data_IF_251234273835
#
_entry.id   IF_251234273835
#
_cell.length_a   1.000
_cell.length_b   1.000
_cell.length_c   1.000
_cell.angle_alpha   90.00
_cell.angle_beta   90.00
_cell.angle_gamma   90.00
#
_symmetry.space_group_name_H-M   'P 1'
#
loop_
_entity.id
_entity.type
_entity.pdbx_description
1 polymer ?
#
# COMPACT_ATOMS: atom_id res chain seq x y z
N UNK A 1 16.95 -10.31 -15.37
CA UNK A 1 17.14 -9.24 -14.75
C UNK A 1 17.20 -9.02 -13.24
N UNK A 2 16.52 -8.95 -12.15
CA UNK A 2 15.80 -8.74 -11.30
C UNK A 2 17.29 -10.09 -10.14
N UNK A 3 16.97 -10.50 -10.67
CA UNK A 3 17.76 -12.15 -10.03
C UNK A 3 19.29 -12.19 -10.67
N UNK A 4 19.88 -11.55 -11.52
CA UNK A 4 20.84 -11.13 -11.83
C UNK A 4 21.87 -10.14 -10.55
N UNK A 5 21.14 -9.08 -10.85
CA UNK A 5 21.31 -8.37 -9.56
C UNK A 5 21.26 -8.32 -7.73
N UNK A 6 20.82 -9.78 -7.80
CA UNK A 6 20.53 -10.44 -6.30
C UNK A 6 19.56 -9.87 -5.47
N UNK A 7 17.83 -9.41 -6.58
CA UNK A 7 17.07 -8.90 -5.10
C UNK A 7 16.67 -9.53 -4.83
N UNK A 8 16.17 -9.51 -3.11
CA UNK A 8 15.82 -10.58 -2.11
C UNK A 8 14.27 -9.83 -2.11
N UNK A 9 14.08 -8.18 -2.27
CA UNK A 9 12.99 -7.94 -1.79
C UNK A 9 12.75 -6.59 -2.81
N UNK A 10 11.35 -6.57 -3.52
CA UNK A 10 10.74 -5.90 -4.32
C UNK A 10 9.71 -4.50 -3.65
N UNK A 11 9.60 -3.39 -3.83
CA UNK A 11 8.73 -2.57 -3.21
C UNK A 11 7.77 -1.62 -4.27
N UNK A 12 6.66 -1.94 -4.32
CA UNK A 12 5.59 -1.44 -5.42
C UNK A 12 5.53 -0.17 -4.54
N UNK A 13 6.29 1.02 -4.86
CA UNK A 13 5.83 2.46 -4.22
C UNK A 13 4.96 3.07 -5.55
N UNK A 14 3.68 3.17 -5.79
CA UNK A 14 2.61 4.00 -6.42
C UNK A 14 3.00 3.43 -7.70
N UNK A 15 2.93 1.71 -8.06
CA UNK A 15 3.07 0.97 -8.97
C UNK A 15 1.70 1.07 -9.51
N UNK A 16 1.40 1.67 -10.58
CA UNK A 16 0.03 1.45 -11.35
C UNK A 16 -0.24 0.33 -12.04
N UNK A 17 0.36 -0.55 -12.17
CA UNK A 17 0.22 -1.73 -13.17
C UNK A 17 0.18 -3.23 -12.17
N UNK A 18 -1.35 -3.86 -12.83
CA UNK A 18 -1.00 -5.46 -12.03
C UNK A 18 0.26 -6.16 -12.62
N UNK A 19 0.72 -6.82 -11.85
CA UNK A 19 1.79 -8.16 -12.10
C UNK A 19 1.86 -8.47 -12.64
N UNK A 20 2.11 -9.53 -13.44
CA UNK A 20 1.18 -10.99 -14.15
C UNK A 20 1.44 -12.12 -12.90
N UNK A 21 0.14 -13.08 -12.73
CA UNK A 21 0.47 -14.22 -11.79
C UNK A 21 2.08 -15.04 -11.88
N UNK A 22 2.61 -14.90 -13.12
CA UNK A 22 4.13 -15.44 -13.04
C UNK A 22 4.61 -15.25 -12.19
N UNK A 23 4.81 -13.67 -12.28
CA UNK A 23 5.80 -12.82 -11.94
C UNK A 23 4.72 -12.72 -9.94
N UNK A 24 4.04 -13.07 -9.67
CA UNK A 24 3.76 -12.84 -8.40
C UNK A 24 4.16 -13.99 -7.77
N UNK A 25 4.06 -15.49 -8.62
CA UNK A 25 4.08 -16.70 -8.25
C UNK A 25 6.07 -16.92 -7.67
N UNK A 26 6.47 -16.25 -8.72
CA UNK A 26 8.39 -16.15 -8.61
C UNK A 26 8.69 -15.60 -7.55
N UNK A 27 8.42 -14.17 -7.75
CA UNK A 27 8.70 -13.34 -6.03
C UNK A 27 7.68 -13.34 -5.20
N UNK A 28 6.91 -14.63 -4.87
CA UNK A 28 6.32 -14.77 -3.54
C UNK A 28 6.78 -14.51 -2.38
N UNK A 29 6.45 -13.68 -1.29
CA UNK A 29 6.79 -13.31 -0.08
C UNK A 29 8.04 -12.63 -0.25
N UNK A 30 8.29 -12.14 -1.55
CA UNK A 30 9.54 -10.60 -1.35
C UNK A 30 8.42 -9.71 -2.44
N UNK A 31 7.52 -9.25 -2.47
CA UNK A 31 7.30 -8.21 -3.20
C UNK A 31 6.14 -7.46 -1.78
N UNK A 32 6.35 -6.22 -1.67
CA UNK A 32 5.76 -5.66 -0.73
C UNK A 32 4.72 -4.34 -1.26
N UNK A 33 3.30 -4.07 -1.29
CA UNK A 33 2.58 -3.11 -1.99
C UNK A 33 2.09 -2.11 -0.73
N UNK A 34 2.07 -0.89 -0.91
CA UNK A 34 1.65 0.27 -0.35
C UNK A 34 0.61 0.42 -1.11
N UNK A 35 -0.69 0.35 -0.42
CA UNK A 35 -2.32 1.00 -0.72
C UNK A 35 -2.88 2.13 0.10
N UNK A 36 -3.04 3.04 -0.52
CA UNK A 36 -3.83 4.19 -0.33
C UNK A 36 -4.82 4.58 0.82
N UNK A 37 -5.18 3.02 1.60
CA UNK A 37 -6.50 3.16 2.62
C UNK A 37 -6.10 2.08 3.73
N UNK A 38 -6.59 1.85 4.22
CA UNK A 38 -6.89 0.80 5.61
C UNK A 38 -7.67 -0.40 4.90
N UNK A 39 -6.57 -1.50 4.08
CA UNK A 39 -7.47 -2.92 3.29
C UNK A 39 -8.10 -3.40 4.51
N UNK A 40 -9.39 -4.68 4.12
CA UNK A 40 -9.75 -4.32 2.75
C UNK A 40 -10.15 -3.17 2.24
N UNK A 41 -10.41 -1.84 2.89
CA UNK A 41 -11.35 -0.93 2.36
C UNK A 41 -10.72 -0.46 1.12
N UNK A 42 -11.63 -0.10 0.16
CA UNK A 42 -11.46 0.32 -0.74
C UNK A 42 -9.80 -0.45 -2.13
N UNK A 43 -10.08 -1.75 -1.56
CA UNK A 43 -8.97 -2.57 -2.46
C UNK A 43 -9.37 -1.92 -4.39
N UNK A 44 -8.09 -2.27 -4.65
CA UNK A 44 -8.34 -2.01 -6.33
C UNK A 44 -8.61 -0.58 -6.71
N UNK A 45 -8.46 -0.02 -5.50
CA UNK A 45 -8.75 1.86 -5.61
C UNK A 45 -7.27 2.15 -6.25
N UNK A 46 -6.96 3.43 -6.91
CA UNK A 46 -6.00 3.73 -7.07
C UNK A 46 -5.78 5.21 -7.15
N UNK A 47 -4.55 5.87 -6.36
CA UNK A 47 -3.83 7.28 -6.56
C UNK A 47 -5.22 8.14 -5.91
N UNK A 48 -5.90 8.99 -6.45
CA UNK A 48 -6.60 10.35 -5.70
C UNK A 48 -8.01 9.36 -5.39
N UNK A 49 -8.13 8.98 -6.45
CA UNK A 49 -9.53 7.81 -6.15
C UNK A 49 -9.99 7.51 -5.02
N UNK A 50 -9.01 6.83 -4.11
CA UNK A 50 -9.25 6.10 -3.11
C UNK A 50 -9.59 7.42 -2.21
N UNK A 51 -8.63 8.61 -2.13
CA UNK A 51 -9.15 9.89 -0.92
C UNK A 51 -10.53 10.65 -1.47
N UNK A 52 -10.69 10.43 -2.61
CA UNK A 52 -12.35 10.65 -3.21
C UNK A 52 -13.13 9.94 -2.38
N UNK A 53 -13.46 8.76 -2.31
CA UNK A 53 -14.16 8.09 -2.22
C UNK A 53 -14.59 8.19 -0.30
N UNK A 54 -13.30 8.16 0.00
CA UNK A 54 -13.17 8.54 1.88
C UNK A 54 -13.70 9.63 2.13
N UNK A 55 -13.62 11.04 1.59
CA UNK A 55 -13.97 12.18 1.51
C UNK A 55 -15.69 11.73 1.38
N UNK A 56 -16.42 11.54 0.03
CA UNK A 56 -17.66 11.38 -0.36
C UNK A 56 -18.29 10.60 0.39
N UNK A 57 -17.44 9.31 1.38
CA UNK A 57 -18.28 8.82 2.20
C UNK A 57 -18.19 9.09 3.78
N UNK A 58 -17.70 10.07 3.93
CA UNK A 58 -17.87 10.93 5.05
C UNK A 58 -16.92 10.02 6.33
N UNK A 59 -16.23 9.58 5.96
CA UNK A 59 -15.03 8.45 6.78
C UNK A 59 -14.41 9.39 7.78
N UNK A 60 -14.68 8.90 9.29
CA UNK A 60 -13.23 9.80 9.99
C UNK A 60 -12.53 9.32 9.74
N UNK A 61 -11.80 8.33 9.40
CA UNK A 61 -10.17 7.86 9.61
C UNK A 61 -10.30 7.40 8.26
N UNK A 62 -9.09 7.01 7.87
CA UNK A 62 -8.31 6.66 6.72
C UNK A 62 -6.49 6.32 6.95
N UNK A 63 -5.82 5.92 6.02
CA UNK A 63 -4.68 5.73 6.53
C UNK A 63 -3.87 4.82 5.23
N UNK A 64 -2.86 4.23 5.17
CA UNK A 64 -2.53 3.18 4.14
C UNK A 64 -2.34 1.70 4.65
N UNK A 65 -2.17 0.98 4.34
CA UNK A 65 -1.22 -0.39 4.19
C UNK A 65 -0.14 -1.11 3.25
N UNK A 66 0.76 -1.81 4.08
CA UNK A 66 1.82 -2.21 3.66
C UNK A 66 1.23 -4.10 3.67
N UNK A 67 1.02 -4.35 2.63
CA UNK A 67 1.10 -6.09 2.62
C UNK A 67 1.69 -6.83 1.59
N UNK A 68 1.81 -7.86 1.77
CA UNK A 68 2.53 -8.87 0.59
C UNK A 68 1.70 -8.80 -0.95
N UNK A 69 2.12 -8.67 -2.30
CA UNK A 69 1.49 -8.61 -3.05
C UNK A 69 1.24 -10.40 -3.73
N UNK A 70 0.11 -10.75 -3.92
CA UNK A 70 -0.59 -12.10 -4.66
C UNK A 70 -0.96 -12.16 -5.69
N UNK A 71 -1.48 -12.95 -6.37
CA UNK A 71 -2.05 -12.54 -8.02
C UNK A 71 -3.25 -12.12 -7.73
N UNK A 72 -4.34 -12.02 -6.46
CA UNK A 72 -4.98 -11.40 -5.89
C UNK A 72 -5.15 -10.16 -5.73
N UNK A 73 -5.31 -8.74 -6.41
CA UNK A 73 -5.10 -7.09 -6.24
C UNK A 73 -5.51 -6.98 -4.76
N UNK A 74 -4.46 -6.05 -3.87
CA UNK A 74 -4.81 -5.43 -2.46
C UNK A 74 -4.99 -6.46 -1.74
N UNK A 75 -5.21 -7.64 -1.85
CA UNK A 75 -5.76 -8.89 -0.92
C UNK A 75 -4.61 -9.85 -0.43
N UNK A 76 -3.30 -9.36 -0.69
CA UNK A 76 -2.04 -10.45 0.42
C UNK A 76 -2.43 -10.07 1.74
N UNK A 77 -1.77 -11.20 2.46
CA UNK A 77 -1.33 -10.87 3.78
C UNK A 77 -0.85 -8.91 4.08
N UNK A 78 -1.81 -8.82 5.59
CA UNK A 78 -1.29 -7.42 5.68
C UNK A 78 -0.06 -7.62 6.62
N UNK A 79 0.93 -6.96 6.51
CA UNK A 79 2.54 -6.67 7.50
C UNK A 79 2.06 -5.42 8.14
N UNK A 80 1.82 -3.96 7.32
CA UNK A 80 1.62 -3.24 8.49
C UNK A 80 0.52 -1.89 8.14
N UNK A 81 -0.20 -1.29 8.64
CA UNK A 81 -1.19 -0.72 9.16
C UNK A 81 -1.03 0.58 9.60
N UNK A 82 -0.93 1.86 8.78
CA UNK A 82 -0.92 3.20 9.43
C UNK A 82 -2.23 3.73 9.41
N UNK A 83 -2.45 4.88 10.64
CA UNK A 83 -4.10 5.29 10.24
C UNK A 83 -3.80 7.04 10.61
N UNK A 84 -4.34 8.06 10.02
CA UNK A 84 -4.88 9.20 10.31
C UNK A 84 -6.15 9.32 10.45
N UNK A 85 -6.82 10.63 11.23
CA UNK A 85 -7.97 11.32 11.06
C UNK A 85 -7.96 11.48 9.64
N UNK A 86 -9.54 11.77 9.36
CA UNK A 86 -9.88 12.86 8.05
C UNK A 86 -10.70 14.20 8.22
N UNK A 87 -9.72 15.40 8.94
CA UNK A 87 -10.29 16.23 9.05
C UNK A 87 -11.16 17.08 8.49
N UNK A 88 -12.59 17.44 8.93
CA UNK A 88 -13.53 18.41 7.69
C UNK A 88 -13.54 19.46 6.82
N UNK A 89 -12.17 19.63 6.91
CA UNK A 89 -11.60 20.68 5.65
C UNK A 89 -10.82 20.12 4.92
N UNK A 90 -10.50 18.43 5.08
CA UNK A 90 -9.91 18.01 4.06
C UNK A 90 -10.29 18.16 2.75
N UNK A 91 -8.99 18.29 2.01
CA UNK A 91 -9.43 17.84 0.36
C UNK A 91 -8.82 16.62 0.18
N UNK A 92 -9.09 16.16 -1.49
CA UNK A 92 -8.19 15.45 -1.94
C UNK A 92 -6.88 15.38 -1.59
N UNK A 93 -6.24 16.44 -2.42
CA UNK A 93 -4.83 16.30 -2.01
C UNK A 93 -4.63 17.11 -0.72
N UNK A 94 -5.12 17.39 0.42
CA UNK A 94 -4.25 17.05 1.67
C UNK A 94 -4.29 16.01 2.39
N UNK A 95 -5.78 15.46 2.20
CA UNK A 95 -5.79 14.39 2.40
C UNK A 95 -5.21 12.77 2.19
N UNK A 96 -4.14 13.22 0.66
CA UNK A 96 -3.08 12.57 -0.24
C UNK A 96 -2.03 12.54 1.07
N UNK A 97 -1.29 13.64 0.93
CA UNK A 97 -0.24 14.29 1.87
C UNK A 97 -0.24 13.50 3.02
N UNK A 98 -1.12 13.39 4.03
CA UNK A 98 -1.36 13.09 4.78
C UNK A 98 -1.16 11.72 5.35
N UNK A 99 -1.93 10.94 3.78
CA UNK A 99 -1.30 9.33 3.81
C UNK A 99 0.21 9.17 3.52
N UNK A 100 0.43 9.44 1.98
CA UNK A 100 1.72 8.99 1.72
C UNK A 100 2.79 9.55 2.55
N UNK A 101 2.70 10.38 3.99
CA UNK A 101 3.37 10.70 5.12
C UNK A 101 3.32 9.42 5.56
N UNK A 102 2.08 8.86 5.87
CA UNK A 102 2.34 7.46 6.41
C UNK A 102 2.91 6.30 5.90
N UNK A 103 2.46 6.44 4.74
CA UNK A 103 3.24 5.21 3.77
C UNK A 103 4.43 5.04 3.45
N UNK A 104 5.17 5.73 3.99
CA UNK A 104 7.23 6.37 3.95
C UNK A 104 7.52 5.73 5.32
N UNK A 105 6.84 5.83 6.09
CA UNK A 105 6.57 5.64 7.92
C UNK A 105 6.19 3.74 7.72
N UNK A 106 5.08 3.44 7.16
CA UNK A 106 5.01 2.25 7.39
C UNK A 106 5.71 1.47 6.48
N UNK A 107 6.16 1.89 4.97
CA UNK A 107 7.61 0.98 4.73
C UNK A 107 8.82 1.02 5.52
N UNK A 108 9.15 1.94 6.18
CA UNK A 108 10.15 1.95 6.96
C UNK A 108 10.32 0.56 8.21
N UNK A 109 9.19 0.72 9.02
CA UNK A 109 8.07 -0.37 9.33
C UNK A 109 8.70 -1.79 8.83
N UNK A 110 7.56 -1.96 7.90
CA UNK A 110 7.80 -3.07 7.10
C UNK A 110 8.65 -3.96 7.27
N UNK A 111 10.25 -3.27 6.20
CA UNK A 111 11.66 -3.89 5.85
C UNK A 111 12.29 -3.99 7.09
N UNK A 112 11.99 -3.16 8.39
CA UNK A 112 12.28 -3.93 9.71
C UNK A 112 12.17 -4.98 10.65
N UNK A 113 10.93 -5.22 9.90
CA UNK A 113 10.07 -6.66 10.51
C UNK A 113 10.44 -7.63 9.23
N UNK A 114 10.70 -7.49 8.38
CA UNK A 114 11.55 -8.42 7.51
C UNK A 114 12.58 -9.01 7.78
N UNK A 115 13.44 -8.13 7.66
CA UNK A 115 15.26 -8.00 8.40
C UNK A 115 15.40 -8.98 9.72
N UNK A 116 14.14 -8.56 10.46
CA UNK A 116 14.31 -9.32 11.84
C UNK A 116 13.99 -10.89 11.45
N UNK A 117 13.39 -11.05 10.89
CA UNK A 117 12.96 -12.68 10.66
C UNK A 117 14.06 -13.26 9.67
#
# INVERSE_FOLDING_TARGET
VLKEYGVELILLIGFMRILSPEFCREWQDKILNVHPSLLPKYAGGMDTNVHENVLKNGDSKTGCTIHFVTDDVDSGPILVQKKCNVDPHDTVDTLKTKVQELEGRAFIEAIKLIQNN
#
